data_IF_164807936552
#
_entry.id   IF_164807936552
#
_cell.length_a   1.000
_cell.length_b   1.000
_cell.length_c   1.000
_cell.angle_alpha   90.00
_cell.angle_beta   90.00
_cell.angle_gamma   90.00
#
_symmetry.space_group_name_H-M   'P 1'
#
loop_
_entity.id
_entity.type
_entity.pdbx_description
1 polymer ?
#
# COMPACT_ATOMS: atom_id res chain seq x y z
N UNK A 1 -4.67 -8.52 -13.41
CA UNK A 1 -3.78 -7.98 -12.81
C UNK A 1 -4.27 -9.87 -11.68
N UNK A 2 -5.50 -9.57 -11.06
CA UNK A 2 -5.78 -10.54 -10.34
C UNK A 2 -5.69 -11.87 -11.00
N UNK A 3 -6.10 -12.19 -11.99
CA UNK A 3 -6.05 -13.73 -12.85
C UNK A 3 -4.73 -14.10 -12.82
N UNK A 4 -3.65 -13.13 -13.00
CA UNK A 4 -1.98 -13.20 -13.20
C UNK A 4 -1.30 -13.49 -11.66
N UNK A 5 -1.56 -13.01 -10.84
CA UNK A 5 -1.36 -13.06 -9.29
C UNK A 5 -2.12 -14.45 -8.93
N UNK A 6 -2.97 -15.12 -9.14
CA UNK A 6 -3.93 -16.11 -8.68
C UNK A 6 -3.26 -17.77 -9.04
N UNK A 7 -2.27 -17.27 -10.44
CA UNK A 7 -1.41 -18.67 -10.88
C UNK A 7 -0.43 -18.62 -10.05
N UNK A 8 0.19 -17.72 -9.21
CA UNK A 8 1.49 -17.81 -8.51
C UNK A 8 1.11 -18.16 -7.12
N UNK A 9 1.59 -19.07 -6.36
CA UNK A 9 1.18 -19.12 -4.94
C UNK A 9 2.01 -18.79 -3.94
N UNK A 10 3.19 -18.11 -4.25
CA UNK A 10 3.67 -17.26 -3.56
C UNK A 10 4.35 -16.34 -4.92
N UNK A 11 5.04 -14.41 -4.32
CA UNK A 11 5.24 -13.78 -5.36
C UNK A 11 6.80 -12.72 -4.05
N UNK A 12 7.45 -13.04 -4.50
CA UNK A 12 8.58 -12.74 -3.61
C UNK A 12 8.62 -10.96 -3.81
N UNK A 13 8.90 -10.59 -5.10
CA UNK A 13 8.54 -9.32 -5.50
C UNK A 13 7.59 -8.82 -6.26
N UNK A 14 7.00 -7.78 -6.56
CA UNK A 14 5.83 -6.96 -7.73
C UNK A 14 6.18 -6.15 -7.77
N UNK A 15 6.40 -5.29 -9.11
CA UNK A 15 6.58 -4.12 -9.40
C UNK A 15 5.61 -3.93 -10.43
N UNK A 16 5.12 -2.28 -9.57
CA UNK A 16 3.86 -1.51 -10.56
C UNK A 16 4.06 -0.35 -10.80
N UNK A 17 4.37 0.03 -12.27
CA UNK A 17 4.68 1.23 -13.02
C UNK A 17 3.25 1.80 -13.40
N UNK A 18 2.79 2.95 -12.38
CA UNK A 18 1.70 3.43 -12.80
C UNK A 18 1.88 4.87 -13.76
N UNK A 19 1.98 4.68 -14.88
CA UNK A 19 1.81 5.84 -16.07
C UNK A 19 0.64 5.86 -16.40
N UNK A 20 -0.66 6.05 -15.82
CA UNK A 20 -1.70 6.20 -16.45
C UNK A 20 -2.50 7.31 -16.02
N UNK A 21 -2.42 9.06 -15.84
CA UNK A 21 -3.91 9.66 -15.74
C UNK A 21 -5.45 8.82 -15.73
N UNK A 22 -5.71 7.62 -16.17
CA UNK A 22 -6.65 7.15 -15.90
C UNK A 22 -7.60 5.79 -15.20
N UNK A 23 -6.09 6.01 -14.11
CA UNK A 23 -6.70 4.51 -13.22
C UNK A 23 -8.43 5.01 -12.75
N UNK A 24 -9.37 4.10 -12.60
CA UNK A 24 -10.58 3.99 -12.20
C UNK A 24 -10.71 2.69 -11.22
N UNK A 25 -10.92 2.50 -9.81
CA UNK A 25 -10.68 1.44 -9.42
C UNK A 25 -11.99 1.82 -8.91
N UNK A 26 -13.09 0.77 -8.86
CA UNK A 26 -14.14 0.52 -8.26
C UNK A 26 -14.40 -0.45 -7.19
N UNK A 27 -14.32 -0.48 -5.87
CA UNK A 27 -14.44 -1.89 -5.37
C UNK A 27 -15.63 -2.52 -5.42
N UNK A 28 -16.78 -1.91 -6.09
CA UNK A 28 -18.08 -2.53 -6.10
C UNK A 28 -18.36 -3.93 -7.37
N UNK A 29 -17.10 -3.48 -8.45
CA UNK A 29 -17.15 -4.55 -9.53
C UNK A 29 -15.91 -5.34 -8.73
N UNK A 30 -15.17 -5.43 -8.19
CA UNK A 30 -15.24 -6.71 -7.21
C UNK A 30 -16.24 -7.86 -6.10
N UNK A 31 -17.28 -7.10 -5.46
CA UNK A 31 -18.20 -7.44 -4.74
C UNK A 31 -18.49 -8.85 -5.10
N UNK A 32 -18.28 -9.35 -6.24
CA UNK A 32 -19.09 -10.51 -6.49
C UNK A 32 -17.63 -11.81 -6.66
N UNK A 33 -16.50 -11.44 -6.40
CA UNK A 33 -14.97 -12.06 -6.23
C UNK A 33 -15.34 -12.25 -4.62
N UNK A 34 -15.10 -13.91 -4.39
CA UNK A 34 -14.84 -14.37 -2.89
C UNK A 34 -13.47 -13.30 -2.69
N UNK A 35 -13.59 -12.62 -1.49
CA UNK A 35 -11.68 -12.50 -1.09
C UNK A 35 -10.77 -13.96 -1.31
N UNK A 36 -9.93 -13.67 -2.09
CA UNK A 36 -9.08 -14.65 -2.40
C UNK A 36 -7.92 -14.84 -1.24
N UNK A 37 -7.27 -15.91 -0.88
CA UNK A 37 -6.32 -15.80 0.04
C UNK A 37 -5.59 -14.56 -0.31
N UNK A 38 -4.46 -13.83 0.55
CA UNK A 38 -3.88 -12.63 0.23
C UNK A 38 -2.84 -13.64 -0.80
N UNK A 39 -2.80 -12.63 -1.89
CA UNK A 39 -1.48 -12.96 -2.66
C UNK A 39 -0.26 -12.66 -1.83
N UNK A 40 0.74 -13.74 -1.28
CA UNK A 40 1.49 -13.62 -0.58
C UNK A 40 3.24 -12.63 -1.14
N UNK A 41 2.39 -11.67 -1.46
CA UNK A 41 3.29 -10.48 -1.80
C UNK A 41 4.25 -10.48 -0.98
N UNK A 42 5.40 -10.44 -0.79
CA UNK A 42 6.77 -9.85 -0.06
C UNK A 42 7.28 -8.81 -0.33
N UNK A 43 7.77 -8.49 -1.39
CA UNK A 43 7.67 -7.01 -1.27
C UNK A 43 7.22 -6.62 -2.55
N UNK A 44 6.44 -5.24 -2.74
CA UNK A 44 5.58 -4.30 -3.70
C UNK A 44 6.36 -2.88 -3.80
N UNK A 45 6.91 -3.12 -4.89
CA UNK A 45 7.39 -1.62 -5.28
C UNK A 45 6.75 -0.73 -6.00
N UNK A 46 6.34 0.00 -5.79
CA UNK A 46 5.40 1.19 -6.38
C UNK A 46 6.26 2.31 -6.94
N UNK A 47 6.01 2.19 -8.38
CA UNK A 47 6.54 3.77 -8.55
C UNK A 47 5.45 4.46 -9.37
N UNK A 48 4.52 5.53 -8.72
CA UNK A 48 3.55 6.56 -9.28
C UNK A 48 4.00 7.98 -9.19
N UNK A 49 3.58 8.04 -10.79
CA UNK A 49 3.54 9.64 -11.12
C UNK A 49 1.89 10.62 -11.11
N UNK A 50 1.11 9.58 -10.67
CA UNK A 50 -0.58 9.73 -10.49
C UNK A 50 -0.40 11.33 -9.59
N UNK A 51 -1.66 11.76 -9.68
CA UNK A 51 -2.39 13.01 -9.41
C UNK A 51 -2.61 12.75 -7.88
N UNK A 52 -2.70 13.75 -7.00
CA UNK A 52 -3.49 13.70 -5.32
C UNK A 52 -4.64 12.98 -5.58
N UNK A 53 -5.43 13.43 -6.48
CA UNK A 53 -6.97 12.76 -6.95
C UNK A 53 -7.34 11.49 -6.96
N UNK A 54 -6.05 10.83 -7.13
CA UNK A 54 -5.91 9.06 -7.78
C UNK A 54 -5.06 8.00 -6.97
N UNK A 55 -4.84 8.80 -6.12
CA UNK A 55 -3.39 8.07 -4.73
C UNK A 55 -4.90 7.23 -3.97
N UNK A 56 -5.98 7.65 -3.58
CA UNK A 56 -7.21 6.52 -3.06
C UNK A 56 -7.40 5.13 -3.90
N UNK A 57 -7.34 5.57 -5.01
CA UNK A 57 -7.98 4.64 -5.81
C UNK A 57 -6.67 3.81 -6.07
N UNK A 58 -6.15 4.19 -6.77
CA UNK A 58 -4.77 3.26 -6.77
C UNK A 58 -4.07 2.87 -5.33
N UNK A 59 -4.27 2.89 -4.10
CA UNK A 59 -4.00 2.30 -3.26
C UNK A 59 -4.94 1.01 -2.71
N UNK A 60 -6.24 1.36 -2.89
CA UNK A 60 -7.51 0.42 -2.58
C UNK A 60 -7.33 -0.62 -3.62
N UNK A 61 -6.69 -0.29 -4.57
CA UNK A 61 -6.93 -1.57 -6.29
C UNK A 61 -5.36 -2.18 -5.78
N UNK A 62 -4.21 -1.66 -5.10
CA UNK A 62 -3.13 -2.54 -5.08
C UNK A 62 -3.38 -3.38 -3.65
N UNK A 63 -3.83 -2.28 -2.64
CA UNK A 63 -3.66 -3.25 -1.26
C UNK A 63 -5.05 -4.48 -1.23
N UNK A 64 -5.76 -3.99 -1.99
CA UNK A 64 -6.94 -5.34 -2.26
C UNK A 64 -6.63 -6.38 -2.54
N UNK A 65 -5.87 -6.12 -3.78
CA UNK A 65 -5.31 -7.72 -4.83
C UNK A 65 -4.08 -8.08 -3.71
N UNK A 66 -2.76 -7.26 -3.44
CA UNK A 66 -1.88 -8.18 -3.20
C UNK A 66 -1.19 -8.10 -2.17
N UNK A 67 -2.20 -7.82 -0.53
CA UNK A 67 -2.03 -7.28 0.89
C UNK A 67 -0.29 -7.50 0.61
N UNK A 68 0.68 -6.68 0.47
CA UNK A 68 2.00 -6.77 0.55
C UNK A 68 2.58 -6.47 1.65
N UNK A 69 3.61 -7.67 2.42
CA UNK A 69 4.15 -7.23 3.80
C UNK A 69 5.04 -6.48 3.87
N UNK A 70 5.74 -5.67 2.41
CA UNK A 70 6.26 -4.99 2.12
C UNK A 70 5.75 -3.85 0.82
N UNK A 71 5.52 -2.50 1.58
CA UNK A 71 5.39 -1.89 0.26
C UNK A 71 6.95 -0.53 0.04
N UNK A 72 7.40 -0.42 -0.94
CA UNK A 72 8.90 0.53 -1.85
C UNK A 72 8.34 1.82 -2.30
N UNK A 73 8.37 2.39 -1.45
CA UNK A 73 7.65 3.65 -2.95
C UNK A 73 9.89 4.38 -3.76
N UNK A 74 9.72 4.02 -5.08
CA UNK A 74 10.62 4.40 -5.91
C UNK A 74 10.94 5.17 -6.52
N UNK A 75 9.45 6.42 -6.80
CA UNK A 75 9.66 7.58 -7.44
C UNK A 75 10.18 8.80 -7.03
N UNK A 76 10.83 9.60 -7.88
CA UNK A 76 11.73 10.75 -7.79
C UNK A 76 10.67 12.10 -7.76
N UNK A 77 11.30 12.76 -6.70
CA UNK A 77 10.98 14.07 -7.02
C UNK A 77 9.75 14.75 -5.95
N UNK A 78 8.71 15.87 -5.91
CA UNK A 78 7.43 16.43 -5.38
C UNK A 78 6.79 15.44 -5.69
N UNK A 79 6.11 14.88 -6.51
CA UNK A 79 5.17 13.88 -6.64
C UNK A 79 5.45 13.03 -5.48
N UNK A 80 6.82 11.96 -5.34
CA UNK A 80 6.64 11.27 -4.39
C UNK A 80 6.36 11.45 -3.43
N UNK A 81 7.44 13.03 -2.55
CA UNK A 81 6.74 13.37 -1.38
C UNK A 81 5.45 13.47 -0.83
N UNK A 82 4.59 14.23 -1.94
CA UNK A 82 3.40 14.58 -2.11
C UNK A 82 2.18 12.97 -1.51
N UNK A 83 2.59 11.88 -2.34
CA UNK A 83 2.55 10.49 -2.09
C UNK A 83 2.79 10.08 -1.18
N UNK A 84 4.06 9.89 -0.47
CA UNK A 84 4.15 9.58 1.17
C UNK A 84 3.48 10.31 2.29
N UNK A 85 3.04 12.10 1.72
CA UNK A 85 2.99 12.49 2.66
C UNK A 85 1.50 11.81 3.17
N UNK A 86 0.71 11.82 2.17
CA UNK A 86 -0.77 11.12 2.20
C UNK A 86 -0.85 9.98 2.11
N UNK A 87 0.29 8.86 2.23
CA UNK A 87 -0.16 7.14 2.32
C UNK A 87 0.10 7.54 4.19
N UNK A 88 0.83 8.14 4.44
CA UNK A 88 0.99 8.29 6.23
C UNK A 88 -0.14 8.72 6.61
N UNK A 89 -0.64 9.97 6.23
CA UNK A 89 -1.85 10.34 6.85
C UNK A 89 -3.06 8.91 6.54
N UNK A 90 -3.04 8.71 5.65
CA UNK A 90 -3.91 7.63 5.08
C UNK A 90 -3.61 6.22 5.93
N UNK A 91 -2.89 6.04 6.48
CA UNK A 91 -2.58 4.99 7.11
C UNK A 91 -2.23 5.09 8.49
N UNK A 92 -1.87 6.26 9.00
CA UNK A 92 -2.67 7.02 10.34
C UNK A 92 -4.12 6.94 11.04
N UNK A 93 -4.95 7.01 9.76
CA UNK A 93 -6.61 7.32 10.01
C UNK A 93 -7.19 5.88 10.57
N UNK A 94 -7.12 5.90 12.11
CA UNK A 94 -7.92 4.52 12.65
C UNK A 94 -9.83 5.10 12.22
N UNK A 95 -10.31 5.88 11.79
CA UNK A 95 -11.45 5.79 11.37
C UNK A 95 -11.93 5.22 10.37
N UNK A 96 -12.06 3.56 10.78
CA UNK A 96 -12.81 2.82 9.68
C UNK A 96 -14.69 3.07 9.56
N UNK A 97 -15.25 4.32 9.09
CA UNK A 97 -16.52 4.22 8.98
C UNK A 97 -16.41 4.02 6.60
N UNK A 98 -15.62 2.98 6.38
CA UNK A 98 -15.37 3.12 4.94
C UNK A 98 -16.50 2.17 4.42
N UNK A 99 -16.98 1.32 5.14
CA UNK A 99 -17.78 0.57 4.36
C UNK A 99 -18.96 -0.10 5.24
N UNK A 100 -20.76 0.34 4.17
CA UNK A 100 -21.67 0.06 4.85
C UNK A 100 -21.98 -1.66 4.09
N UNK A 101 -21.35 -2.12 3.54
CA UNK A 101 -21.26 -3.72 3.11
C UNK A 101 -21.01 -4.62 4.61
N UNK A 102 -21.66 -5.64 5.12
CA UNK A 102 -21.20 -6.74 5.56
C UNK A 102 -20.13 -7.63 5.24
N UNK A 103 -20.68 -7.85 3.77
CA UNK A 103 -19.97 -8.69 3.12
C UNK A 103 -18.30 -8.32 2.39
N UNK A 104 -18.46 -7.32 2.13
CA UNK A 104 -16.94 -6.78 1.55
C UNK A 104 -16.07 -5.58 2.49
N UNK A 105 -15.21 -5.77 3.07
CA UNK A 105 -14.59 -4.65 3.52
C UNK A 105 -13.68 -4.27 2.79
N UNK A 106 -13.48 -2.83 3.20
CA UNK A 106 -12.18 -2.20 2.77
C UNK A 106 -10.39 -2.81 3.12
N UNK A 107 -9.51 -2.60 2.64
CA UNK A 107 -8.20 -2.99 2.99
C UNK A 107 -7.75 -2.37 4.40
N UNK A 108 -8.40 -1.30 4.84
CA UNK A 108 -8.13 -0.59 6.34
C UNK A 108 -8.38 -1.24 7.28
N UNK A 109 -9.74 -2.30 6.98
CA UNK A 109 -10.15 -3.31 7.95
C UNK A 109 -9.14 -4.47 8.58
N UNK A 110 -8.41 -4.93 6.85
CA UNK A 110 -7.62 -5.99 7.69
C UNK A 110 -6.21 -5.33 7.95
N UNK A 111 -5.48 -4.24 7.52
CA UNK A 111 -4.45 -3.42 8.82
C UNK A 111 -4.49 -2.79 10.00
N UNK A 112 -3.28 -3.89 10.53
CA UNK A 112 -3.68 -3.55 12.08
C UNK A 112 -2.39 -2.86 12.50
N UNK A 113 -1.43 -2.57 11.80
CA UNK A 113 -0.49 -1.94 11.98
C UNK A 113 0.79 -1.70 10.85
N UNK A 114 1.31 -0.69 10.61
CA UNK A 114 2.24 -0.46 10.03
C UNK A 114 3.79 0.37 10.50
N UNK A 115 5.10 -0.36 10.19
CA UNK A 115 6.80 0.44 10.14
C UNK A 115 6.77 1.22 8.82
N UNK A 116 7.82 2.15 9.37
CA UNK A 116 8.27 2.50 8.40
C UNK A 116 9.92 2.67 8.70
N UNK A 117 10.66 1.99 7.38
CA UNK A 117 12.07 2.04 7.91
C UNK A 117 12.67 2.39 6.27
N UNK A 118 14.04 3.25 6.33
CA UNK A 118 14.81 3.73 4.82
C UNK A 118 15.46 2.13 4.21
N UNK A 119 15.51 1.92 3.26
CA UNK A 119 16.17 1.15 2.74
C UNK A 119 17.68 0.88 2.97
N UNK A 120 18.40 2.22 3.29
CA UNK A 120 20.04 2.21 4.04
C UNK A 120 19.70 1.78 5.30
N UNK A 121 18.63 1.60 5.99
CA UNK A 121 18.59 1.34 7.72
C UNK A 121 18.43 -0.09 7.49
N UNK A 122 19.52 -0.83 8.44
CA UNK A 122 19.80 -2.10 8.29
C UNK A 122 18.58 -2.63 9.09
N UNK A 123 18.24 -3.81 9.39
CA UNK A 123 16.78 -4.32 9.94
C UNK A 123 16.98 -4.22 11.40
N UNK A 124 18.08 -3.83 11.90
CA UNK A 124 17.89 -3.06 13.61
C UNK A 124 18.27 -2.14 14.23
N UNK A 125 17.54 -1.01 13.25
CA UNK A 125 17.66 0.25 13.54
C UNK A 125 16.11 0.58 13.88
N UNK A 126 15.90 1.90 14.86
CA UNK A 126 14.50 1.93 15.26
C UNK A 126 13.58 2.44 14.08
N UNK A 127 12.40 2.00 14.33
CA UNK A 127 11.45 2.66 13.20
C UNK A 127 11.73 4.13 13.06
N UNK A 128 11.33 4.59 11.82
CA UNK A 128 11.56 5.65 11.42
C UNK A 128 10.51 6.79 12.37
N UNK A 129 10.42 7.59 12.79
CA UNK A 129 9.53 8.52 13.55
C UNK A 129 8.76 9.25 12.43
N UNK A 130 7.44 9.15 11.63
CA UNK A 130 6.56 9.63 10.89
C UNK A 130 6.52 11.07 11.02
N UNK A 131 6.90 11.85 12.52
CA UNK A 131 6.32 13.20 12.37
C UNK A 131 8.03 13.48 11.48
N UNK A 132 8.93 13.03 12.30
CA UNK A 132 10.54 13.35 11.83
C UNK A 132 10.37 12.87 10.35
N UNK A 133 9.66 12.07 9.40
CA UNK A 133 9.63 11.95 8.63
C UNK A 133 9.00 12.89 7.55
N UNK A 134 8.29 13.26 7.98
CA UNK A 134 7.53 14.35 7.21
C UNK A 134 8.01 15.53 7.10
N UNK A 135 8.79 16.04 8.04
CA UNK A 135 9.40 17.28 8.41
C UNK A 135 10.84 17.21 7.28
N UNK A 136 11.02 15.99 7.06
CA UNK A 136 12.64 15.99 6.19
C UNK A 136 12.24 15.55 5.01
N UNK A 137 11.24 15.44 4.56
CA UNK A 137 10.85 14.50 2.92
C UNK A 137 11.80 15.27 1.84
N UNK A 138 11.33 16.98 2.12
CA UNK A 138 11.96 17.87 1.66
C UNK A 138 13.75 17.72 0.82
N UNK A 139 14.26 17.07 2.22
CA UNK A 139 15.63 16.63 2.52
C UNK A 139 16.46 15.24 2.15
N UNK A 140 15.37 14.69 1.94
CA UNK A 140 15.68 13.20 1.36
C UNK A 140 15.29 13.06 -0.03
N UNK A 141 15.93 13.38 -1.13
CA UNK A 141 15.23 13.30 -2.44
C UNK A 141 15.63 11.87 -2.69
N UNK A 142 15.94 10.90 -2.24
CA UNK A 142 16.46 9.47 -3.10
C UNK A 142 16.74 8.70 -2.13
N UNK A 143 16.28 8.72 -0.92
CA UNK A 143 16.20 7.54 -0.41
C UNK A 143 14.43 6.31 -0.29
N UNK A 144 15.00 5.52 -0.53
CA UNK A 144 13.76 4.09 -0.89
C UNK A 144 12.98 4.40 0.46
N UNK A 145 11.86 4.81 0.88
CA UNK A 145 10.96 4.45 1.70
C UNK A 145 10.69 3.09 1.60
N UNK A 146 10.67 2.00 3.29
CA UNK A 146 10.32 0.63 2.83
C UNK A 146 8.99 0.50 4.25
N UNK A 147 7.64 0.68 3.75
CA UNK A 147 6.06 0.29 4.89
C UNK A 147 6.26 -0.86 5.32
N UNK A 148 6.86 -1.71 6.18
CA UNK A 148 6.18 -2.77 6.67
C UNK A 148 4.79 -2.58 6.85
N UNK A 149 4.02 -3.91 6.65
CA UNK A 149 2.25 -4.03 6.58
C UNK A 149 1.92 -5.20 7.46
N UNK A 150 1.18 -5.02 8.72
CA UNK A 150 0.73 -5.99 9.19
C UNK A 150 -0.44 -6.19 9.14
N UNK A 151 -1.06 -7.33 8.14
CA UNK A 151 -2.28 -8.13 7.81
C UNK A 151 -2.66 -9.11 8.74
N UNK A 152 -4.17 -8.92 9.09
CA UNK A 152 -4.90 -9.53 10.03
C UNK A 152 -6.29 -10.02 9.13
N UNK A 153 -6.61 -11.30 8.79
CA UNK A 153 -7.56 -11.65 8.14
C UNK A 153 -8.34 -12.54 9.36
N UNK A 154 -9.64 -12.43 9.30
CA UNK A 154 -10.44 -13.48 10.10
C UNK A 154 -10.21 -14.69 9.27
N UNK A 155 -10.28 -15.43 10.38
CA UNK A 155 -10.31 -17.49 10.28
C UNK A 155 -11.25 -17.27 10.08
N UNK A 156 -11.70 -17.74 8.76
CA UNK A 156 -13.24 -18.82 8.55
C UNK A 156 -12.88 -20.16 9.35
N UNK A 157 -13.76 -20.74 10.24
CA UNK A 157 -13.34 -22.00 11.15
C UNK A 157 -14.74 -22.69 9.88
#
# INVERSE_FOLDING_TARGET
MKEFLSASNQIDELTIFDSSMRTTFNLEDFQNIPPLPPCGVECLSLYTDALPSKYAALLDSIFWICFPKFLSITSGGENRNKFIKWLCMELMNEYVYCCNSLRMKCWRHYLKGFVISSSEMKEDNEPVDIDNLLDNLSTRPSETLRFRLEWSFPTYD
#
